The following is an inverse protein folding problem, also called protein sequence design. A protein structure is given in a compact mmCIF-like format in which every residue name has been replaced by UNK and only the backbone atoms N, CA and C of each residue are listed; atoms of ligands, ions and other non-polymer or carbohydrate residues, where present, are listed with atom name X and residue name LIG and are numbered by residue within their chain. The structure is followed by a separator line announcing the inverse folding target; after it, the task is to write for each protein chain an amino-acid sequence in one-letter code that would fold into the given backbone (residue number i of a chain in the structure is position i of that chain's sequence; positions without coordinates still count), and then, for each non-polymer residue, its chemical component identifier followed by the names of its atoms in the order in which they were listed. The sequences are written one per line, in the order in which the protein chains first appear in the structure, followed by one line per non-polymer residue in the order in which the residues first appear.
data_IF_769336620858
#
_entry.id   IF_769336620858
#
_cell.length_a   1.000
_cell.length_b   1.000
_cell.length_c   1.000
_cell.angle_alpha   90.00
_cell.angle_beta   90.00
_cell.angle_gamma   90.00
#
_symmetry.space_group_name_H-M   'P 1'
#
loop_
_entity.id
_entity.type
_entity.pdbx_description
1 polymer ?
#
# COMPACT_ATOMS: atom_id res chain seq x y z
N UNK A 1 8.27 12.17 -3.27
CA UNK A 1 6.87 12.03 -3.22
C UNK A 1 6.06 13.33 -2.90
N UNK A 2 4.65 13.12 -3.16
CA UNK A 2 3.96 13.90 -2.60
C UNK A 2 2.60 13.79 -2.13
N UNK A 3 2.31 14.23 -1.02
CA UNK A 3 1.49 13.80 0.27
C UNK A 3 0.77 14.94 -0.30
N UNK A 4 -0.79 14.41 0.53
CA UNK A 4 -1.92 15.17 -0.26
C UNK A 4 -3.03 15.50 1.24
N UNK A 5 -3.49 16.51 2.05
CA UNK A 5 -3.88 16.76 3.02
C UNK A 5 -3.51 17.01 4.35
N UNK A 6 -4.25 17.56 5.21
CA UNK A 6 -3.24 17.83 6.30
C UNK A 6 -3.46 16.18 7.51
N UNK A 7 -4.16 15.78 7.17
CA UNK A 7 -4.64 14.00 7.78
C UNK A 7 -3.35 13.52 7.76
N UNK A 8 -2.99 13.60 6.35
CA UNK A 8 -2.23 12.63 5.83
C UNK A 8 -0.97 13.13 5.97
N UNK A 9 -0.64 14.25 5.73
CA UNK A 9 0.83 14.81 5.99
C UNK A 9 0.79 14.44 7.60
N UNK A 10 0.24 14.32 8.30
CA UNK A 10 0.37 14.32 9.72
C UNK A 10 1.00 12.92 9.97
N UNK A 11 0.20 12.08 9.27
CA UNK A 11 0.83 10.47 9.56
C UNK A 11 1.86 10.29 8.60
N UNK A 12 2.43 11.07 7.84
CA UNK A 12 4.18 10.77 7.18
C UNK A 12 4.63 11.05 8.36
N UNK A 13 4.21 12.57 8.81
CA UNK A 13 5.54 13.22 9.80
C UNK A 13 5.65 12.22 11.24
N UNK A 14 4.41 12.00 11.50
CA UNK A 14 4.13 10.96 12.54
C UNK A 14 5.39 9.45 12.48
N UNK A 15 5.40 8.69 11.06
CA UNK A 15 6.11 7.72 10.79
C UNK A 15 7.20 8.06 10.05
N UNK A 16 7.79 9.38 10.48
CA UNK A 16 9.13 10.09 10.54
C UNK A 16 9.64 10.25 9.23
N UNK A 17 8.75 10.68 8.26
CA UNK A 17 8.81 10.79 6.65
C UNK A 17 9.45 12.14 6.68
N UNK A 18 10.29 12.83 5.88
CA UNK A 18 11.24 13.97 6.24
C UNK A 18 10.43 15.26 5.23
N UNK A 19 9.67 16.22 5.59
CA UNK A 19 9.16 16.85 4.51
C UNK A 19 10.55 17.84 3.77
N UNK A 20 10.19 18.59 2.64
CA UNK A 20 10.78 18.92 1.81
C UNK A 20 10.13 20.13 1.64
N UNK A 21 8.97 20.79 1.15
CA UNK A 21 8.18 22.09 0.94
C UNK A 21 6.87 21.48 1.37
N UNK A 22 6.05 22.32 1.27
CA UNK A 22 4.59 22.72 1.27
C UNK A 22 3.97 23.32 0.21
N UNK A 23 3.03 22.94 -0.18
CA UNK A 23 2.26 23.75 -1.45
C UNK A 23 0.83 23.82 -0.34
N UNK A 24 0.46 25.39 -0.54
CA UNK A 24 -1.20 25.31 -0.03
C UNK A 24 -1.88 27.02 -0.55
N UNK A 25 -3.02 27.06 -0.41
CA UNK A 25 -3.82 27.88 -0.47
C UNK A 25 -3.31 29.10 0.47
N UNK A 26 -3.32 30.12 0.51
CA UNK A 26 -3.21 31.46 1.26
C UNK A 26 -3.93 31.12 2.18
N UNK A 27 -5.68 30.88 2.04
CA UNK A 27 -6.27 30.64 3.70
C UNK A 27 -5.87 29.49 4.24
N UNK A 28 -5.20 28.79 4.28
CA UNK A 28 -4.86 27.76 4.92
C UNK A 28 -3.27 27.68 5.46
N UNK A 29 -2.75 28.92 5.24
CA UNK A 29 -1.49 29.12 6.56
C UNK A 29 -1.50 29.27 8.11
N UNK A 30 -3.06 30.19 8.21
CA UNK A 30 -3.70 30.57 9.45
C UNK A 30 -4.54 29.14 9.68
N UNK A 31 -4.79 28.59 8.65
CA UNK A 31 -6.10 27.57 8.85
C UNK A 31 -5.69 26.30 8.99
N UNK A 32 -6.30 25.25 8.23
CA UNK A 32 -5.73 23.57 8.24
C UNK A 32 -4.35 23.40 7.79
N UNK A 33 -3.22 24.22 7.69
CA UNK A 33 -2.10 23.95 7.35
C UNK A 33 -1.56 24.58 8.31
N UNK A 34 -1.65 25.45 9.36
CA UNK A 34 -0.99 25.89 10.41
C UNK A 34 -0.04 24.82 11.54
N UNK A 35 -0.85 24.43 11.44
CA UNK A 35 0.18 22.87 12.77
C UNK A 35 0.97 21.96 11.81
N UNK A 36 0.79 21.90 10.81
CA UNK A 36 1.31 20.67 9.84
C UNK A 36 2.63 21.88 9.30
N UNK A 37 2.47 23.12 8.91
CA UNK A 37 3.67 24.57 8.88
C UNK A 37 4.31 24.09 9.80
N UNK A 38 3.82 24.35 10.90
CA UNK A 38 4.65 24.15 12.40
C UNK A 38 5.80 23.29 12.18
N UNK A 39 4.91 22.05 12.16
CA UNK A 39 5.77 20.45 12.11
C UNK A 39 6.80 20.20 11.10
N UNK A 40 6.20 21.05 10.34
CA UNK A 40 7.28 20.73 8.94
C UNK A 40 8.72 21.67 8.98
N UNK A 41 8.79 22.23 10.20
CA UNK A 41 9.94 23.76 10.88
C UNK A 41 10.21 24.65 9.41
N UNK A 42 11.63 24.36 8.86
CA UNK A 42 12.40 25.02 8.60
C UNK A 42 11.85 24.82 6.56
N UNK A 43 10.95 24.50 6.32
CA UNK A 43 10.86 24.21 4.84
C UNK A 43 10.80 25.31 3.95
N UNK A 44 10.44 25.35 2.84
CA UNK A 44 9.67 26.25 1.80
C UNK A 44 8.28 26.16 2.07
N UNK A 45 7.44 27.28 2.12
CA UNK A 45 6.22 27.02 2.31
C UNK A 45 5.53 28.29 0.74
N UNK A 46 4.77 27.52 0.19
CA UNK A 46 4.58 27.90 -1.10
C UNK A 46 3.29 28.16 -1.34
N UNK A 47 2.70 29.44 -1.55
CA UNK A 47 1.69 29.69 -1.53
C UNK A 47 1.13 30.67 -2.38
N UNK A 48 -0.26 30.65 -2.76
CA UNK A 48 -1.43 31.18 -4.21
C UNK A 48 -2.76 30.75 -4.26
N UNK A 49 -3.45 31.27 -4.93
CA UNK A 49 -5.08 31.43 -4.68
C UNK A 49 -4.84 30.21 -5.79
N UNK A 50 -6.48 29.65 -5.38
CA UNK A 50 -6.69 28.13 -6.23
C UNK A 50 -6.95 28.16 -7.15
N UNK A 51 -7.12 29.11 -8.15
CA UNK A 51 -6.69 29.41 -9.79
C UNK A 51 -5.43 29.01 -9.85
N UNK A 52 -4.75 29.49 -10.07
CA UNK A 52 -2.64 29.42 -9.57
C UNK A 52 -2.25 28.02 -9.30
N UNK A 53 -3.03 27.57 -8.08
CA UNK A 53 -2.95 26.02 -7.95
C UNK A 53 -3.62 25.03 -8.41
N UNK A 54 -4.22 25.58 -9.15
CA UNK A 54 -4.86 24.38 -10.01
C UNK A 54 -4.17 24.84 -11.37
N UNK A 55 -3.72 25.37 -11.81
CA UNK A 55 -2.73 25.62 -13.11
C UNK A 55 -1.53 24.55 -12.68
N UNK A 56 -1.04 24.92 -12.16
CA UNK A 56 -0.05 24.07 -11.55
C UNK A 56 -0.08 22.75 -11.28
N UNK A 57 -0.86 22.15 -10.58
CA UNK A 57 -1.47 21.20 -10.09
C UNK A 57 -2.10 20.20 -11.46
N UNK A 58 -2.16 20.74 -12.22
CA UNK A 58 -3.51 20.15 -13.39
C UNK A 58 -4.49 19.83 -12.83
N UNK A 59 -5.06 20.03 -11.42
CA UNK A 59 -6.17 19.49 -10.52
C UNK A 59 -6.62 21.02 -9.48
N UNK A 60 -7.98 20.83 -9.11
CA UNK A 60 -8.47 21.86 -7.85
C UNK A 60 -7.47 21.00 -7.16
N UNK A 61 -7.21 21.51 -5.90
CA UNK A 61 -7.00 21.10 -4.52
C UNK A 61 -8.05 21.03 -3.47
N UNK A 62 -8.88 19.95 -3.38
CA UNK A 62 -9.79 19.96 -3.20
C UNK A 62 -9.42 19.84 -1.28
N UNK A 63 -8.56 19.28 -0.66
CA UNK A 63 -7.74 19.17 0.34
C UNK A 63 -6.83 20.37 1.27
N UNK A 64 -6.41 21.16 0.10
CA UNK A 64 -5.71 22.57 0.59
C UNK A 64 -4.34 22.47 0.43
N UNK A 65 -4.13 21.57 1.12
CA UNK A 65 -2.59 21.61 1.31
C UNK A 65 -1.68 20.02 0.10
N UNK A 66 -0.75 20.12 -0.25
CA UNK A 66 0.20 19.57 -0.67
C UNK A 66 1.77 19.64 0.35
N UNK A 67 2.30 18.14 0.14
CA UNK A 67 3.90 18.50 0.82
C UNK A 67 4.41 17.30 0.15
N UNK A 68 6.32 17.71 -0.20
CA UNK A 68 7.05 17.18 -1.07
C UNK A 68 7.43 16.28 -0.08
N UNK A 69 7.80 15.19 -0.11
CA UNK A 69 8.63 14.39 1.36
C UNK A 69 9.47 14.00 0.92
N UNK A 70 11.04 13.68 1.71
CA UNK A 70 11.85 12.46 0.98
C UNK A 70 11.58 11.30 0.41
N UNK A 71 11.87 10.45 -0.50
CA UNK A 71 11.60 8.88 -0.62
C UNK A 71 12.71 8.58 0.49
N UNK A 72 12.40 7.19 1.81
CA UNK A 72 13.37 6.91 2.39
C UNK A 72 13.79 5.88 1.16
N UNK A 73 14.83 5.17 1.84
CA UNK A 73 16.03 4.58 1.44
C UNK A 73 15.05 2.85 1.33
N UNK A 74 15.25 2.43 0.54
CA UNK A 74 14.57 1.05 0.03
C UNK A 74 14.95 0.12 1.36
N UNK A 75 14.51 -0.79 1.92
CA UNK A 75 14.60 -1.76 2.84
C UNK A 75 15.27 -3.06 1.84
N UNK A 76 15.61 -3.76 2.58
CA UNK A 76 15.79 -6.03 2.46
C UNK A 76 14.29 -6.02 2.81
N UNK A 77 14.09 -7.38 2.09
CA UNK A 77 13.35 -8.04 2.87
C UNK A 77 12.84 -8.54 3.83
N UNK A 78 14.14 -8.99 4.11
CA UNK A 78 14.56 -9.77 5.82
C UNK A 78 14.74 -8.50 6.54
N UNK A 79 14.71 -7.43 6.24
CA UNK A 79 14.46 -6.34 7.22
C UNK A 79 13.23 -5.74 7.58
N UNK A 80 12.53 -5.63 6.50
CA UNK A 80 10.67 -5.55 6.53
C UNK A 80 9.98 -6.92 7.55
N UNK A 81 10.15 -7.86 6.99
CA UNK A 81 9.75 -9.10 7.30
C UNK A 81 10.55 -9.86 8.74
N UNK A 82 11.21 -8.89 9.61
CA UNK A 82 11.39 -9.35 10.62
C UNK A 82 10.60 -9.82 12.10
N UNK A 83 10.42 -10.51 12.68
CA UNK A 83 9.23 -10.97 13.08
C UNK A 83 7.88 -11.02 12.79
N UNK A 84 7.42 -10.80 10.97
CA UNK A 84 6.32 -10.47 10.43
C UNK A 84 5.92 -12.14 10.75
N UNK A 85 4.75 -11.86 10.79
CA UNK A 85 3.63 -14.06 10.95
C UNK A 85 2.69 -13.57 9.79
N UNK A 86 2.02 -11.93 9.47
CA UNK A 86 1.04 -12.28 8.63
C UNK A 86 1.80 -11.27 7.71
N UNK A 87 1.86 -11.72 6.04
CA UNK A 87 2.39 -10.33 5.06
C UNK A 87 1.57 -10.38 4.12
N UNK A 88 1.37 -10.15 3.11
CA UNK A 88 1.00 -9.46 1.48
C UNK A 88 1.72 -9.31 0.89
N UNK A 89 1.84 -10.01 -0.10
CA UNK A 89 2.60 -10.05 -1.52
C UNK A 89 1.66 -9.69 -2.33
N UNK A 90 1.65 -7.99 -3.35
CA UNK A 90 1.05 -8.02 -4.35
C UNK A 90 1.67 -8.08 -5.44
N UNK A 91 1.43 -8.72 -6.34
CA UNK A 91 1.85 -9.14 -7.91
C UNK A 91 0.75 -8.32 -8.47
N UNK A 92 1.59 -7.34 -9.40
CA UNK A 92 1.60 -7.36 -10.46
C UNK A 92 0.67 -6.12 -10.67
N UNK A 93 -0.38 -5.39 -9.42
CA UNK A 93 -1.09 -4.44 -9.37
C UNK A 93 -0.70 -3.01 -9.89
N UNK A 94 -1.43 -2.84 -10.79
CA UNK A 94 -0.74 -1.52 -11.04
C UNK A 94 -2.22 -0.01 -11.32
N UNK A 95 -3.21 -0.64 -10.84
CA UNK A 95 -4.09 0.53 -10.18
C UNK A 95 -3.69 0.80 -8.68
N UNK A 96 -3.78 2.03 -8.93
CA UNK A 96 -2.82 2.71 -7.57
C UNK A 96 -4.36 2.67 -6.51
N UNK A 97 -5.58 2.80 -6.94
CA UNK A 97 -6.82 2.67 -6.24
C UNK A 97 -6.77 1.49 -5.23
N UNK A 98 -6.24 0.45 -5.78
CA UNK A 98 -6.13 -0.75 -5.41
C UNK A 98 -5.31 -0.90 -4.52
N UNK A 99 -4.05 -0.32 -4.78
CA UNK A 99 -2.77 -0.11 -3.88
C UNK A 99 -3.17 0.62 -2.67
N UNK A 100 -3.51 1.25 -3.06
CA UNK A 100 -4.12 2.16 -1.21
C UNK A 100 -5.01 1.61 -1.06
N UNK A 101 -5.91 0.97 -1.11
CA UNK A 101 -6.89 0.26 -0.66
C UNK A 101 -6.96 -1.11 0.07
N UNK A 102 -6.05 -1.61 -0.63
CA UNK A 102 -5.36 -3.28 0.23
C UNK A 102 -4.23 -2.53 1.40
N UNK A 103 -3.37 -1.81 0.79
CA UNK A 103 -2.69 -1.34 2.05
C UNK A 103 -3.48 -0.41 3.68
N UNK A 104 -4.77 0.00 3.32
CA UNK A 104 -6.21 0.15 3.87
C UNK A 104 -6.53 -1.11 5.10
N UNK A 105 -6.79 -1.71 4.26
CA UNK A 105 -7.12 -2.97 4.43
C UNK A 105 -5.83 -4.08 5.54
N UNK A 106 -5.02 -3.78 4.74
CA UNK A 106 -3.65 -4.90 5.51
C UNK A 106 -3.79 -3.95 7.27
N UNK A 107 -3.60 -2.56 7.15
CA UNK A 107 -3.33 -2.10 8.09
C UNK A 107 -4.95 -2.53 9.33
N UNK A 108 -5.81 -2.33 8.86
CA UNK A 108 -6.75 -2.38 9.74
C UNK A 108 -7.27 -4.22 10.33
N UNK A 109 -6.48 -5.07 9.32
CA UNK A 109 -6.41 -6.51 9.56
C UNK A 109 -5.18 -6.81 10.36
N UNK A 110 -4.37 -5.86 10.92
CA UNK A 110 -3.07 -6.50 11.67
C UNK A 110 -2.05 -7.13 10.71
N UNK A 111 -2.06 -6.93 9.64
CA UNK A 111 -0.89 -7.17 8.40
C UNK A 111 0.44 -6.95 9.20
N UNK A 112 1.05 -7.72 8.83
CA UNK A 112 2.74 -6.93 9.66
C UNK A 112 3.70 -6.55 8.67
N UNK A 113 3.66 -7.15 7.43
CA UNK A 113 4.32 -6.68 6.29
C UNK A 113 3.79 -6.39 4.63
N UNK A 114 3.88 -5.61 4.17
CA UNK A 114 3.67 -5.47 2.53
C UNK A 114 4.71 -5.80 1.79
N UNK A 115 4.48 -6.57 1.01
CA UNK A 115 5.81 -6.56 -0.62
C UNK A 115 4.82 -6.44 -1.67
N UNK A 116 5.54 -5.83 -2.53
CA UNK A 116 5.28 -5.71 -4.07
C UNK A 116 6.43 -6.01 -4.94
N UNK A 117 5.55 -6.80 -6.04
CA UNK A 117 6.51 -7.48 -7.70
C UNK A 117 6.84 -6.23 -7.83
N UNK A 118 7.79 -5.76 -8.80
CA UNK A 118 8.52 -4.93 -9.56
C UNK A 118 7.62 -4.20 -10.74
N UNK A 119 6.61 -4.72 -10.88
CA UNK A 119 5.91 -4.75 -11.97
C UNK A 119 4.39 -4.39 -11.22
N UNK A 120 4.40 -4.13 -10.18
CA UNK A 120 3.01 -3.49 -9.71
C UNK A 120 3.36 -1.55 -9.31
N UNK A 121 2.48 -1.07 -9.39
CA UNK A 121 2.58 0.30 -8.88
C UNK A 121 3.24 0.45 -7.54
N UNK A 122 3.75 2.13 -7.38
CA UNK A 122 4.29 2.42 -6.52
C UNK A 122 4.03 2.89 -5.32
N UNK A 123 3.93 2.38 -4.12
CA UNK A 123 2.84 3.08 -3.16
C UNK A 123 2.94 4.11 -2.57
N UNK A 124 3.88 4.75 -2.67
CA UNK A 124 4.07 6.43 -2.48
C UNK A 124 3.37 7.00 -3.52
N UNK A 125 3.09 6.38 -4.73
CA UNK A 125 2.34 7.19 -5.91
C UNK A 125 1.10 8.34 -4.78
N UNK A 126 0.84 9.83 -5.20
CA UNK A 126 0.31 10.32 -4.85
C UNK A 126 -1.51 9.74 -4.37
N UNK A 127 -2.00 8.94 -5.25
CA UNK A 127 -2.93 8.61 -5.13
C UNK A 127 -3.29 7.43 -4.46
N UNK A 128 -2.32 6.40 -4.46
CA UNK A 128 -2.23 5.15 -3.59
C UNK A 128 -1.97 6.00 -2.25
N UNK A 129 -0.90 6.97 -2.04
CA UNK A 129 -0.90 7.79 -0.54
C UNK A 129 -3.08 7.99 -0.16
N UNK A 130 -2.97 8.89 -1.03
CA UNK A 130 -4.05 9.40 -1.10
C UNK A 130 -5.44 7.90 -0.43
N UNK A 131 -5.31 7.41 -1.00
CA UNK A 131 -6.76 6.19 -1.28
C UNK A 131 -6.57 5.49 0.11
N UNK A 132 -5.14 5.09 0.33
CA UNK A 132 -4.28 4.38 1.72
C UNK A 132 -5.23 5.37 3.27
N UNK A 133 -5.27 7.21 2.88
CA UNK A 133 -5.72 7.86 4.02
C UNK A 133 -4.43 7.66 4.80
N UNK A 134 -2.56 7.40 3.94
CA UNK A 134 -1.63 7.30 5.04
C UNK A 134 -1.20 5.97 5.51
N UNK A 135 -2.13 4.96 5.39
CA UNK A 135 -1.98 3.56 6.23
C UNK A 135 -0.40 3.26 5.16
N UNK A 136 -0.01 3.29 3.93
CA UNK A 136 1.09 3.20 3.68
C UNK A 136 2.56 3.31 4.48
N UNK A 137 1.96 4.53 5.47
CA UNK A 137 3.08 4.77 6.40
C UNK A 137 3.41 4.05 7.31
N UNK A 138 2.39 3.48 7.36
CA UNK A 138 2.13 3.06 9.08
C UNK A 138 2.50 0.94 8.94
N UNK A 139 2.21 0.79 7.94
CA UNK A 139 2.77 -0.68 7.37
C UNK A 139 4.43 -0.50 6.91
N UNK A 140 5.56 -1.48 7.38
CA UNK A 140 6.74 -1.96 6.31
C UNK A 140 6.21 -2.16 5.18
N UNK A 141 6.93 -2.07 4.35
CA UNK A 141 6.66 -2.80 3.05
C UNK A 141 8.07 -2.14 2.12
N UNK A 142 8.20 -3.23 1.27
CA UNK A 142 9.69 -3.24 0.12
C UNK A 142 9.18 -4.16 -1.02
N UNK A 143 10.13 -4.16 -2.25
CA UNK A 143 9.53 -4.90 -3.18
C UNK A 143 10.27 -6.13 -2.75
N UNK A 144 9.17 -6.76 -3.72
CA UNK A 144 10.01 -8.46 -3.58
C UNK A 144 11.44 -8.64 -4.48
N UNK A 145 12.59 -9.20 -3.62
CA UNK A 145 13.48 -9.27 -4.64
C UNK A 145 13.31 -10.84 -5.06
N UNK A 146 13.12 -11.27 -5.97
CA UNK A 146 13.40 -12.88 -6.77
C UNK A 146 12.06 -13.59 -6.84
N UNK A 147 11.71 -14.75 -6.22
CA UNK A 147 10.90 -15.05 -6.38
C UNK A 147 9.77 -15.65 -5.00
N UNK A 148 8.96 -15.87 -5.52
CA UNK A 148 7.96 -16.20 -4.18
C UNK A 148 8.78 -17.14 -3.31
N UNK A 149 9.54 -18.31 -3.74
CA UNK A 149 10.22 -19.47 -2.94
C UNK A 149 11.26 -18.81 -2.09
N UNK A 150 12.15 -17.70 -2.77
CA UNK A 150 12.28 -17.09 -2.11
C UNK A 150 11.74 -16.43 -0.33
N UNK A 151 10.46 -16.46 -0.25
CA UNK A 151 9.95 -16.23 0.59
C UNK A 151 10.12 -17.42 1.74
N UNK A 152 10.23 -18.81 1.57
CA UNK A 152 10.29 -19.65 2.11
C UNK A 152 11.60 -19.94 2.68
N UNK A 153 12.78 -18.80 2.41
CA UNK A 153 13.98 -18.66 3.19
C UNK A 153 13.92 -17.95 3.98
N UNK A 154 12.98 -17.12 4.07
CA UNK A 154 12.53 -15.92 5.43
C UNK A 154 11.35 -16.82 5.99
N UNK A 155 10.86 -17.96 6.22
CA UNK A 155 10.61 -18.98 6.75
C UNK A 155 8.82 -19.04 6.82
N UNK A 156 8.48 -18.40 5.49
CA UNK A 156 6.40 -18.08 5.56
C UNK A 156 6.62 -19.55 4.26
N UNK A 157 5.45 -19.47 4.29
CA UNK A 157 4.34 -20.39 3.39
C UNK A 157 3.94 -19.47 2.61
N UNK A 158 3.43 -19.39 1.42
CA UNK A 158 2.66 -18.84 0.45
C UNK A 158 1.45 -19.47 -0.11
N UNK A 159 0.38 -18.50 -0.29
CA UNK A 159 -1.18 -18.92 0.04
C UNK A 159 -1.10 -17.97 -1.63
N UNK A 160 -1.50 -18.36 -2.49
CA UNK A 160 -1.86 -17.97 -4.12
C UNK A 160 -3.15 -17.65 -3.41
N UNK A 161 -3.97 -16.35 -3.81
CA UNK A 161 -5.04 -16.27 -4.04
C UNK A 161 -5.72 -16.23 -5.43
N UNK A 162 -6.34 -17.55 -5.74
CA UNK A 162 -6.59 -18.00 -6.92
C UNK A 162 -7.94 -19.26 -6.98
N UNK A 163 -8.86 -18.93 -8.00
CA UNK A 163 -9.49 -20.36 -8.31
C UNK A 163 -8.96 -21.44 -9.39
N UNK A 164 -8.63 -22.17 -8.58
CA UNK A 164 -8.36 -23.59 -9.31
C UNK A 164 -9.18 -24.68 -8.22
N UNK A 165 -8.88 -25.77 -9.14
CA UNK A 165 -9.69 -26.68 -8.73
C UNK A 165 -9.24 -27.89 -7.53
N UNK A 166 -8.18 -27.61 -7.33
CA UNK A 166 -7.28 -27.60 -5.87
C UNK A 166 -7.18 -26.51 -5.16
N UNK A 167 -8.33 -25.64 -4.93
CA UNK A 167 -7.95 -24.51 -4.09
C UNK A 167 -8.39 -24.60 -3.12
N UNK A 168 -7.56 -24.79 -1.71
CA UNK A 168 -8.40 -24.11 -0.64
C UNK A 168 -9.18 -23.50 -0.38
N UNK A 169 -10.23 -23.45 0.90
CA UNK A 169 -10.78 -22.44 1.07
C UNK A 169 -10.25 -21.46 2.32
N UNK A 170 -10.61 -20.28 2.23
CA UNK A 170 -9.79 -19.16 3.26
C UNK A 170 -10.10 -19.70 4.28
N UNK A 171 -11.57 -20.11 5.20
CA UNK A 171 -11.66 -20.67 5.95
C UNK A 171 -11.25 -22.03 6.31
N UNK A 172 -10.06 -22.55 5.74
CA UNK A 172 -9.90 -24.28 6.25
C UNK A 172 -8.43 -23.67 7.30
N UNK A 173 -8.38 -24.94 8.46
CA UNK A 173 -7.73 -24.75 9.20
C UNK A 173 -6.48 -24.94 9.32
N UNK A 174 -5.54 -24.94 8.16
CA UNK A 174 -4.82 -25.50 7.68
C UNK A 174 -3.58 -24.00 7.29
N UNK A 175 -4.82 -23.02 7.21
CA UNK A 175 -3.99 -21.63 6.84
C UNK A 175 -3.57 -21.07 8.50
N UNK A 176 -4.52 -20.90 9.22
CA UNK A 176 -4.89 -20.51 10.47
C UNK A 176 -2.92 -20.92 11.45
N UNK A 177 -3.28 -22.24 11.14
CA UNK A 177 -2.00 -23.06 11.72
C UNK A 177 -0.75 -22.81 11.28
N UNK A 178 -0.16 -22.32 9.80
CA UNK A 178 0.73 -21.59 9.66
C UNK A 178 1.24 -20.61 11.00
N UNK A 179 2.40 -20.77 11.24
CA UNK A 179 3.05 -20.24 12.14
C UNK A 179 3.69 -18.38 11.57
N UNK A 180 3.46 -18.69 10.44
CA UNK A 180 4.29 -17.75 9.24
C UNK A 180 3.76 -17.63 7.66
N UNK A 181 2.66 -16.87 7.20
CA UNK A 181 1.84 -16.91 6.05
C UNK A 181 1.92 -15.71 5.14
N UNK A 182 2.02 -16.00 3.95
CA UNK A 182 2.49 -14.57 3.03
C UNK A 182 1.01 -15.19 2.02
N UNK A 183 0.04 -14.18 1.97
CA UNK A 183 -0.89 -14.34 1.05
C UNK A 183 -0.73 -13.41 -0.38
N UNK A 184 -0.81 -13.94 -1.36
CA UNK A 184 -0.47 -13.59 -2.31
C UNK A 184 -1.40 -12.75 -3.31
N UNK A 185 -1.59 -12.22 -3.78
CA UNK A 185 -2.65 -11.07 -4.21
C UNK A 185 -2.32 -11.17 -5.60
N UNK A 186 -2.93 -11.14 -6.67
CA UNK A 186 -2.53 -10.93 -8.49
C UNK A 186 -3.48 -9.81 -8.89
N UNK A 187 -3.12 -9.43 -10.01
CA UNK A 187 -4.01 -8.28 -10.70
C UNK A 187 -5.72 -8.65 -11.05
N UNK A 188 -6.45 -7.43 -11.23
CA UNK A 188 -8.15 -7.53 -11.88
C UNK A 188 -7.64 -8.14 -12.85
N UNK A 189 -8.58 -9.27 -13.43
CA UNK A 189 -8.75 -9.51 -14.62
C UNK A 189 -8.03 -11.08 -14.68
N UNK A 190 -6.71 -10.90 -14.71
CA UNK A 190 -6.10 -11.98 -14.81
C UNK A 190 -5.36 -12.60 -13.64
N UNK A 191 -5.60 -12.21 -12.74
CA UNK A 191 -5.03 -12.93 -11.42
C UNK A 191 -3.74 -13.24 -11.44
N UNK A 192 -3.33 -14.09 -10.92
CA UNK A 192 -2.02 -14.43 -10.61
C UNK A 192 -1.62 -15.36 -11.79
N UNK A 193 -0.19 -15.27 -12.25
CA UNK A 193 -0.06 -16.05 -13.41
C UNK A 193 0.06 -17.56 -12.53
N UNK A 194 0.20 -18.37 -13.68
CA UNK A 194 0.10 -19.60 -13.85
C UNK A 194 1.62 -20.15 -13.25
N UNK A 195 2.94 -19.62 -13.03
CA UNK A 195 4.05 -19.88 -12.90
C UNK A 195 3.73 -19.84 -11.10
N UNK A 196 3.39 -18.53 -10.90
CA UNK A 196 3.14 -18.05 -9.67
C UNK A 196 2.10 -18.52 -8.86
N UNK A 197 1.14 -18.94 -9.13
CA UNK A 197 0.43 -20.11 -8.62
C UNK A 197 1.11 -21.33 -8.47
N UNK A 198 1.82 -22.07 -9.52
CA UNK A 198 2.92 -23.25 -9.04
C UNK A 198 3.59 -23.06 -8.14
N UNK A 199 4.11 -22.08 -7.94
CA UNK A 199 5.13 -21.98 -6.76
C UNK A 199 4.99 -21.67 -5.22
N UNK A 200 3.58 -21.56 -5.56
CA UNK A 200 2.49 -21.32 -3.92
C UNK A 200 2.48 -22.35 -3.01
N UNK A 201 2.61 -22.70 -1.97
CA UNK A 201 2.69 -23.90 -1.27
C UNK A 201 1.07 -24.09 -0.94
N UNK A 202 0.18 -23.06 -1.06
CA UNK A 202 -1.19 -22.68 -0.92
C UNK A 202 -1.65 -22.39 -1.84
N UNK A 203 -3.19 -22.81 -2.76
CA UNK A 203 -3.59 -22.43 -3.82
C UNK A 203 -4.92 -21.52 -2.82
N UNK A 204 -5.35 -20.47 -2.74
CA UNK A 204 -6.64 -20.01 -1.95
C UNK A 204 -7.90 -19.45 -2.32
N UNK A 205 -9.26 -19.92 -2.37
CA UNK A 205 -10.15 -19.63 -2.82
C UNK A 205 -10.99 -18.48 -1.60
N UNK A 206 -11.75 -17.35 -1.74
CA UNK A 206 -13.02 -17.46 -1.46
C UNK A 206 -13.67 -17.88 -1.83
N UNK A 207 -14.62 -18.60 -1.09
CA UNK A 207 -15.97 -19.31 -1.46
C UNK A 207 -17.28 -17.92 -1.77
N UNK A 208 -17.80 -17.73 -3.08
CA UNK A 208 -18.69 -17.09 -3.43
C UNK A 208 -20.16 -17.65 -3.91
N UNK A 209 -20.97 -16.91 -3.69
CA UNK A 209 -22.49 -17.33 -4.18
C UNK A 209 -22.48 -16.80 -5.45
N UNK A 210 -23.53 -17.00 -6.35
CA UNK A 210 -24.28 -17.31 -7.63
C UNK A 210 -23.76 -16.97 -8.91
N UNK A 211 -22.58 -17.88 -8.73
CA UNK A 211 -21.65 -17.85 -9.97
C UNK A 211 -20.87 -16.69 -10.30
N UNK A 212 -20.44 -15.62 -8.81
CA UNK A 212 -19.37 -15.08 -8.92
C UNK A 212 -18.29 -15.62 -8.76
N UNK A 213 -16.84 -15.39 -9.53
CA UNK A 213 -15.62 -16.29 -9.49
C UNK A 213 -15.06 -15.22 -9.13
N UNK A 214 -14.66 -13.86 -9.03
CA UNK A 214 -14.02 -13.25 -8.63
C UNK A 214 -14.19 -11.83 -8.08
N UNK A 215 -13.72 -11.27 -7.10
CA UNK A 215 -13.73 -10.32 -6.46
C UNK A 215 -12.50 -8.74 -6.95
N UNK A 216 -12.43 -7.74 -6.77
CA UNK A 216 -12.04 -6.78 -6.92
C UNK A 216 -10.87 -7.16 -5.83
N UNK A 217 -9.54 -6.87 -5.87
CA UNK A 217 -8.44 -7.62 -5.22
C UNK A 217 -8.38 -6.73 -4.00
N UNK A 218 -8.63 -5.39 -3.80
CA UNK A 218 -8.41 -4.55 -2.49
C UNK A 218 -9.98 -4.92 -1.79
N UNK A 219 -11.17 -5.89 -2.47
CA UNK A 219 -11.79 -6.06 -1.32
C UNK A 219 -11.94 -7.61 -1.04
N UNK A 220 -11.36 -8.37 -1.75
CA UNK A 220 -10.44 -9.36 -1.23
C UNK A 220 -9.29 -10.03 -0.30
N UNK A 221 -8.53 -8.55 -0.41
CA UNK A 221 -7.52 -8.00 0.84
C UNK A 221 -8.11 -7.84 2.04
#
# INVERSE_FOLDING_TARGET
FIVESPKVIERALDAGYEPLAILCEHKHIIGDASDIIERCGNVPVYTGSRELLATLTGYVLTRGVLCAMRRPAVRSMAEVCRGARRIVVIDGVVDTTNIGAIFRSAAALGIDAVLLTRNSCDPLNRRAVRVSMGTVFLIPWTWLDGSLSDLGKLGFRTAAMALTDNSVSIDDPVLTTEPRLAIVMGTEGDGLSPETIAEADYVVRIPMSHGVDSLNVAVAA
#
